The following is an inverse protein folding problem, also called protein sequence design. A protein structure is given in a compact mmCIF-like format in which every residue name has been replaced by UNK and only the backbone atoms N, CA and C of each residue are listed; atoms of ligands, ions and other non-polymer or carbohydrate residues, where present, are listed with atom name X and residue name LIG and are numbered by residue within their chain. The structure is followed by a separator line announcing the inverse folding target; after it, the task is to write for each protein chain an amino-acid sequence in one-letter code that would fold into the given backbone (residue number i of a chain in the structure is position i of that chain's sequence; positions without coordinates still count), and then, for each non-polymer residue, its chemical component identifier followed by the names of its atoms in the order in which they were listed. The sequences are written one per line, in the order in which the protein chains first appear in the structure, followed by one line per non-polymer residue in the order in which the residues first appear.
data_IF_972087473817
#
_entry.id   IF_972087473817
#
_cell.length_a   1.000
_cell.length_b   1.000
_cell.length_c   1.000
_cell.angle_alpha   90.00
_cell.angle_beta   90.00
_cell.angle_gamma   90.00
#
_symmetry.space_group_name_H-M   'P 1'
#
loop_
_entity.id
_entity.type
_entity.pdbx_description
1 polymer ?
#
# COMPACT_ATOMS: atom_id res chain seq x y z
N UNK A 1 35.14 -13.11 -55.82
CA UNK A 1 34.39 -11.77 -56.38
C UNK A 1 33.31 -11.53 -55.08
N UNK A 2 33.73 -10.05 -55.06
CA UNK A 2 32.76 -9.11 -54.38
C UNK A 2 31.59 -9.75 -53.94
N UNK A 3 32.04 -9.40 -52.48
CA UNK A 3 30.29 -8.91 -51.18
C UNK A 3 30.01 -7.89 -51.80
N UNK A 4 28.14 -7.79 -51.64
CA UNK A 4 27.98 -6.71 -51.89
C UNK A 4 27.41 -6.42 -50.50
N UNK A 5 27.83 -5.43 -49.50
CA UNK A 5 27.47 -4.81 -48.63
C UNK A 5 25.67 -3.70 -48.60
N UNK A 6 24.98 -4.44 -48.42
CA UNK A 6 23.82 -3.60 -48.24
C UNK A 6 23.68 -2.57 -47.13
N UNK A 7 23.80 -1.25 -47.23
CA UNK A 7 23.67 -0.30 -46.11
C UNK A 7 22.08 -0.13 -45.89
N UNK A 8 21.62 -0.67 -44.82
CA UNK A 8 20.59 -0.67 -44.78
C UNK A 8 20.49 1.45 -43.43
N UNK A 9 19.68 1.81 -43.87
CA UNK A 9 19.84 3.57 -43.50
C UNK A 9 19.20 3.42 -42.33
N UNK A 10 19.48 4.00 -41.09
CA UNK A 10 19.32 4.05 -40.13
C UNK A 10 18.20 4.72 -40.17
N UNK A 11 16.80 4.85 -40.36
CA UNK A 11 16.03 5.80 -40.09
C UNK A 11 16.07 6.69 -38.66
N UNK A 12 17.19 7.70 -38.40
CA UNK A 12 16.92 8.40 -37.85
C UNK A 12 15.20 8.88 -37.31
N UNK A 13 14.39 8.29 -36.69
CA UNK A 13 13.39 8.85 -35.69
C UNK A 13 13.29 9.93 -35.02
N UNK A 14 13.07 10.91 -35.68
CA UNK A 14 12.93 12.46 -35.04
C UNK A 14 12.04 11.87 -34.05
N UNK A 15 12.55 12.18 -32.41
CA UNK A 15 11.80 12.12 -31.51
C UNK A 15 11.11 13.72 -31.55
N UNK A 16 10.00 12.85 -32.17
CA UNK A 16 8.75 14.73 -32.08
C UNK A 16 8.41 14.66 -30.70
N UNK A 17 9.38 15.94 -30.11
CA UNK A 17 8.91 16.59 -28.67
C UNK A 17 7.30 17.04 -28.55
N UNK A 18 6.37 15.97 -27.48
CA UNK A 18 5.49 16.60 -28.09
C UNK A 18 5.20 17.64 -26.93
N UNK A 19 4.15 18.72 -27.38
CA UNK A 19 4.05 19.59 -26.48
C UNK A 19 3.12 19.54 -25.15
N UNK A 20 3.19 19.91 -24.10
CA UNK A 20 2.65 18.84 -22.93
C UNK A 20 2.67 20.22 -21.94
N UNK A 21 1.26 20.40 -21.56
CA UNK A 21 1.12 21.18 -20.57
C UNK A 21 1.67 21.14 -18.87
N UNK A 22 2.11 22.14 -18.44
CA UNK A 22 2.88 22.02 -17.48
C UNK A 22 2.11 22.86 -16.14
N UNK A 23 2.35 22.51 -15.05
CA UNK A 23 1.79 22.73 -13.85
C UNK A 23 2.48 22.33 -12.81
N UNK A 24 3.19 23.51 -11.88
CA UNK A 24 3.50 23.19 -10.69
C UNK A 24 3.45 23.26 -9.34
N UNK A 25 3.86 22.74 -8.86
CA UNK A 25 3.28 22.69 -7.54
C UNK A 25 4.51 22.57 -6.36
N UNK A 26 4.47 22.55 -4.91
CA UNK A 26 5.45 22.42 -4.04
C UNK A 26 5.83 20.47 -4.02
N UNK A 27 4.54 20.29 -3.85
CA UNK A 27 4.32 18.87 -3.92
C UNK A 27 3.76 18.07 -4.58
N UNK A 28 4.16 17.33 -5.23
CA UNK A 28 3.36 16.40 -6.32
C UNK A 28 3.13 15.00 -5.46
N UNK A 29 2.45 14.17 -5.01
CA UNK A 29 2.05 12.51 -4.31
C UNK A 29 1.22 11.97 -5.48
N UNK A 30 2.23 10.65 -5.48
CA UNK A 30 1.44 9.99 -6.48
C UNK A 30 0.95 8.60 -5.82
N UNK A 31 -0.38 8.41 -5.89
CA UNK A 31 -1.19 7.46 -5.31
C UNK A 31 -1.93 8.35 -4.02
N UNK A 32 -3.45 7.97 -4.27
CA UNK A 32 -4.41 8.34 -3.47
C UNK A 32 -4.61 6.99 -2.58
N UNK A 33 -4.01 6.60 -2.49
CA UNK A 33 -4.05 5.06 -0.85
C UNK A 33 -3.84 5.84 0.14
N UNK A 34 -3.92 5.10 1.39
CA UNK A 34 -3.90 5.12 3.19
C UNK A 34 -2.36 6.33 2.99
N UNK A 35 -1.09 5.75 2.23
CA UNK A 35 -0.33 6.66 2.22
C UNK A 35 -0.03 8.00 1.70
N UNK A 36 -0.61 8.05 0.81
CA UNK A 36 -0.40 9.32 -0.36
C UNK A 36 -1.32 10.36 0.25
N UNK A 37 -2.66 9.90 1.06
CA UNK A 37 -3.61 11.00 1.57
C UNK A 37 -2.98 11.37 2.95
N UNK A 38 -2.44 10.41 4.02
CA UNK A 38 -1.95 10.85 5.10
C UNK A 38 -0.82 11.69 4.72
N UNK A 39 -0.14 11.94 3.81
CA UNK A 39 1.16 12.12 3.19
C UNK A 39 0.29 14.30 2.87
N UNK A 40 -0.41 13.85 2.22
CA UNK A 40 -1.81 15.17 1.79
C UNK A 40 -2.28 16.42 3.13
N UNK A 41 -2.70 15.18 3.58
CA UNK A 41 -3.52 15.77 5.07
C UNK A 41 -2.45 16.47 5.72
N UNK A 42 -1.03 15.64 6.08
CA UNK A 42 -0.10 15.95 7.05
C UNK A 42 0.48 17.67 6.42
N UNK A 43 1.11 17.61 5.29
CA UNK A 43 1.28 18.73 4.73
C UNK A 43 0.64 19.86 4.86
N UNK A 44 -0.67 19.72 4.14
CA UNK A 44 -1.92 20.56 4.67
C UNK A 44 -1.87 21.20 5.94
N UNK A 45 -1.87 20.64 7.14
CA UNK A 45 -2.08 20.59 8.54
C UNK A 45 -0.94 21.53 8.85
N UNK A 46 0.44 21.13 8.44
CA UNK A 46 1.60 22.03 8.64
C UNK A 46 1.49 23.38 7.87
N UNK A 47 1.07 23.19 7.20
CA UNK A 47 0.91 24.88 6.31
C UNK A 47 0.18 25.45 6.74
N UNK A 48 -1.00 25.15 6.97
CA UNK A 48 -2.38 25.64 7.83
C UNK A 48 -1.57 26.05 9.45
N UNK A 49 -0.74 25.64 9.68
CA UNK A 49 -0.35 25.64 11.77
C UNK A 49 0.58 26.87 10.93
N UNK A 50 1.48 27.13 10.15
CA UNK A 50 2.42 27.56 9.51
C UNK A 50 1.85 28.96 9.42
N UNK A 51 0.54 29.05 8.64
CA UNK A 51 0.30 30.09 7.54
C UNK A 51 1.42 30.40 6.75
N UNK A 52 1.15 29.20 5.92
CA UNK A 52 2.23 29.24 4.68
C UNK A 52 1.77 28.49 3.95
N UNK A 53 1.38 28.86 2.64
CA UNK A 53 1.45 28.24 1.11
C UNK A 53 2.11 27.19 0.47
N UNK A 54 0.96 26.33 0.58
CA UNK A 54 1.85 24.90 0.16
C UNK A 54 0.86 24.53 -0.89
N UNK A 55 1.24 24.41 -2.22
CA UNK A 55 0.22 24.02 -3.41
C UNK A 55 0.40 22.37 -3.29
N UNK A 56 -0.40 21.41 -2.92
CA UNK A 56 -0.52 20.49 -2.88
C UNK A 56 -0.99 19.67 -3.90
N UNK A 57 -0.47 18.57 -4.75
CA UNK A 57 -1.69 17.74 -5.59
C UNK A 57 -1.17 15.91 -5.63
N UNK A 58 -2.33 15.55 -5.44
CA UNK A 58 -2.29 14.22 -5.63
C UNK A 58 -2.93 13.70 -7.07
N UNK A 59 -1.93 12.84 -7.50
CA UNK A 59 -2.30 11.78 -8.93
C UNK A 59 -2.61 10.72 -8.48
N UNK A 60 -3.96 10.06 -8.95
CA UNK A 60 -4.85 8.66 -9.00
C UNK A 60 -5.44 8.30 -10.22
N UNK A 61 -4.41 7.04 -10.12
CA UNK A 61 -4.61 6.58 -11.44
C UNK A 61 -6.79 5.86 -11.64
N UNK A 62 -6.94 5.37 -10.42
CA UNK A 62 -8.21 4.74 -10.47
C UNK A 62 -9.07 6.19 -10.68
N UNK A 63 -10.37 5.85 -11.78
CA UNK A 63 -11.55 6.63 -11.94
C UNK A 63 -11.79 7.57 -10.72
N UNK A 64 -11.48 6.84 -9.86
CA UNK A 64 -11.80 7.99 -8.50
C UNK A 64 -11.19 7.24 -6.80
N UNK A 65 -10.64 8.07 -6.69
CA UNK A 65 -9.97 7.92 -4.96
C UNK A 65 -10.59 6.38 -4.36
N UNK A 66 -9.87 5.48 -4.09
CA UNK A 66 -10.67 4.04 -3.61
C UNK A 66 -11.26 3.03 -4.45
N UNK A 67 -11.34 3.34 -5.99
CA UNK A 67 -11.54 2.53 -6.98
C UNK A 67 -10.80 0.94 -6.95
N UNK A 68 -9.38 1.30 -6.94
CA UNK A 68 -8.78 0.18 -7.21
C UNK A 68 -8.12 -0.33 -5.45
N UNK A 69 -8.65 0.07 -4.77
CA UNK A 69 -8.83 -0.71 -3.11
C UNK A 69 -9.68 -1.50 -3.00
N UNK A 70 -9.31 -3.25 -2.74
CA UNK A 70 -10.07 -3.88 -2.00
C UNK A 70 -10.28 -4.03 -1.17
N UNK A 71 -11.94 -3.76 -0.92
CA UNK A 71 -11.95 -3.68 0.01
C UNK A 71 -12.27 -4.68 1.62
N UNK A 72 -12.85 -4.54 2.70
CA UNK A 72 -12.58 -5.18 3.69
C UNK A 72 -11.06 -5.21 4.58
N UNK A 73 -10.75 -4.92 6.00
CA UNK A 73 -9.73 -4.77 6.36
C UNK A 73 -9.95 -4.76 7.81
N UNK A 74 -8.75 -5.12 8.55
CA UNK A 74 -8.67 -5.08 10.12
C UNK A 74 -7.79 -3.99 10.19
N UNK A 75 -8.50 -2.60 11.15
CA UNK A 75 -7.93 -1.54 10.98
C UNK A 75 -7.58 -0.86 12.13
N UNK A 76 -5.90 -0.71 12.18
CA UNK A 76 -5.36 -0.48 13.81
C UNK A 76 -5.53 1.08 13.37
N UNK A 77 -6.56 1.87 14.72
CA UNK A 77 -7.06 3.48 14.33
C UNK A 77 -5.32 4.52 15.37
N UNK A 78 -4.45 3.85 15.29
CA UNK A 78 -3.28 4.47 15.98
C UNK A 78 -2.89 6.13 14.77
N UNK A 79 -2.77 5.74 13.63
CA UNK A 79 -1.81 6.46 12.89
C UNK A 79 -3.16 7.43 12.34
N UNK A 80 -4.19 6.72 12.73
CA UNK A 80 -5.49 8.10 12.43
C UNK A 80 -5.83 8.67 13.50
N UNK A 81 -5.88 8.10 14.32
CA UNK A 81 -5.94 9.20 16.09
C UNK A 81 -4.99 9.92 16.16
N UNK A 82 -3.96 10.21 15.09
CA UNK A 82 -2.64 11.04 15.74
C UNK A 82 -2.49 11.99 14.21
N UNK A 83 -3.28 11.59 13.02
CA UNK A 83 -3.66 12.33 11.65
C UNK A 83 -4.74 13.43 12.57
N UNK A 84 -5.78 12.77 12.34
CA UNK A 84 -7.80 13.29 12.66
C UNK A 84 -7.69 13.01 14.15
N UNK A 85 -7.55 13.66 15.31
CA UNK A 85 -7.94 13.02 16.16
C UNK A 85 -9.55 12.91 16.63
N UNK A 86 -9.84 13.92 15.91
CA UNK A 86 -11.49 13.77 15.70
C UNK A 86 -12.26 13.45 14.66
N UNK A 87 -11.49 12.11 14.45
CA UNK A 87 -12.04 11.63 13.29
C UNK A 87 -13.73 10.52 13.05
N UNK A 88 -13.93 10.52 14.46
CA UNK A 88 -15.42 9.89 14.66
C UNK A 88 -16.36 10.84 14.76
N UNK A 89 -15.95 12.26 14.68
CA UNK A 89 -17.37 13.49 14.79
C UNK A 89 -17.00 13.70 13.60
N UNK A 90 -15.82 13.41 12.72
CA UNK A 90 -15.61 14.16 11.06
C UNK A 90 -16.50 12.88 10.49
N UNK A 91 -17.49 12.35 11.20
CA UNK A 91 -17.99 10.75 9.89
C UNK A 91 -17.31 10.19 9.67
N UNK A 92 -15.98 9.71 9.72
CA UNK A 92 -15.13 8.07 9.47
C UNK A 92 -15.64 7.00 9.00
N UNK A 93 -15.78 6.60 7.82
CA UNK A 93 -16.13 5.16 8.05
C UNK A 93 -15.81 4.10 8.66
N UNK A 94 -15.09 4.28 10.00
CA UNK A 94 -14.56 3.31 10.64
C UNK A 94 -15.32 2.89 12.13
N UNK A 95 -16.93 2.14 11.52
CA UNK A 95 -17.75 1.72 12.72
C UNK A 95 -18.01 0.41 13.18
N UNK A 96 -17.34 -0.32 12.92
CA UNK A 96 -17.46 -2.19 13.12
C UNK A 96 -16.23 -2.60 13.95
N UNK A 97 -16.55 -2.14 15.02
CA UNK A 97 -15.61 -2.74 16.13
C UNK A 97 -15.10 -4.33 15.84
N UNK A 98 -13.79 -4.46 16.22
CA UNK A 98 -13.89 -6.40 16.11
C UNK A 98 -14.13 -6.78 17.83
N UNK A 99 -15.14 -7.34 17.58
CA UNK A 99 -16.06 -8.45 18.76
C UNK A 99 -15.77 -9.29 19.27
N UNK A 100 -15.27 -10.52 18.37
CA UNK A 100 -14.76 -11.70 18.75
C UNK A 100 -13.52 -11.82 17.59
N UNK A 101 -12.48 -12.68 17.82
CA UNK A 101 -11.23 -12.56 17.25
C UNK A 101 -10.69 -13.97 17.33
N UNK A 102 -10.70 -14.95 16.40
CA UNK A 102 -10.34 -16.15 16.19
C UNK A 102 -9.41 -16.89 15.53
N UNK A 103 -8.33 -17.57 15.91
CA UNK A 103 -7.30 -17.96 15.59
C UNK A 103 -7.38 -19.29 15.09
N UNK A 104 -6.87 -20.11 14.33
CA UNK A 104 -7.09 -21.49 13.87
C UNK A 104 -6.05 -21.66 13.26
N UNK A 105 -5.39 -23.09 13.83
CA UNK A 105 -4.32 -24.15 12.93
C UNK A 105 -5.44 -24.92 11.83
N UNK A 106 -5.31 -25.01 10.88
CA UNK A 106 -6.13 -25.86 10.00
C UNK A 106 -5.13 -27.28 9.81
N UNK A 107 -5.38 -28.25 9.92
CA UNK A 107 -4.78 -29.48 10.08
C UNK A 107 -5.61 -30.25 8.67
N UNK A 108 -6.07 -30.19 8.52
CA UNK A 108 -6.94 -30.87 7.16
C UNK A 108 -7.98 -30.29 6.56
N UNK A 109 -8.57 -30.48 5.57
CA UNK A 109 -9.84 -30.01 4.69
C UNK A 109 -11.11 -29.96 5.57
N UNK A 110 -11.15 -30.43 6.61
CA UNK A 110 -12.25 -30.95 7.65
C UNK A 110 -12.11 -30.84 9.04
N UNK A 111 -10.66 -30.48 9.65
CA UNK A 111 -10.47 -30.41 10.55
C UNK A 111 -9.90 -28.60 11.41
N UNK A 112 -10.10 -28.13 11.84
CA UNK A 112 -9.34 -26.85 12.69
C UNK A 112 -8.98 -27.15 13.98
N UNK A 113 -8.12 -26.33 14.62
CA UNK A 113 -7.61 -26.67 15.76
C UNK A 113 -7.55 -24.78 16.40
N UNK A 114 -8.84 -24.39 17.31
CA UNK A 114 -8.48 -23.33 17.57
C UNK A 114 -7.06 -22.93 18.38
N UNK A 115 -6.46 -22.07 18.65
CA UNK A 115 -5.49 -21.46 18.87
C UNK A 115 -6.13 -20.49 20.16
N UNK A 116 -6.25 -20.37 21.29
CA UNK A 116 -6.54 -19.76 22.39
C UNK A 116 -6.06 -18.08 22.08
N UNK A 117 -6.21 -17.43 23.08
CA UNK A 117 -5.07 -15.76 22.60
C UNK A 117 -4.10 -15.84 23.44
N UNK A 118 -4.43 -16.49 25.09
CA UNK A 118 -3.05 -16.75 25.84
C UNK A 118 -2.00 -17.58 25.28
N UNK A 119 -2.14 -18.29 23.91
CA UNK A 119 -0.93 -18.99 23.42
C UNK A 119 -0.31 -18.41 21.76
N UNK A 120 -1.41 -17.53 21.50
CA UNK A 120 -1.13 -16.30 20.23
C UNK A 120 0.09 -15.28 20.45
N UNK A 121 1.05 -14.70 19.56
CA UNK A 121 1.27 -13.47 19.74
C UNK A 121 0.17 -12.12 20.17
N UNK A 122 0.90 -11.29 21.25
CA UNK A 122 -0.24 -10.16 20.82
C UNK A 122 -0.47 -9.46 20.35
N UNK A 123 0.63 -9.47 19.27
CA UNK A 123 0.59 -8.66 17.65
C UNK A 123 -0.32 -9.45 17.08
N UNK A 124 -0.72 -10.98 17.06
CA UNK A 124 -1.99 -10.96 16.27
C UNK A 124 -3.12 -11.20 16.67
N UNK A 125 -3.44 -9.94 18.15
CA UNK A 125 -4.84 -9.86 18.39
C UNK A 125 -5.26 -8.62 17.89
N UNK A 126 -6.70 -8.59 18.28
CA UNK A 126 -7.56 -7.71 17.16
C UNK A 126 -7.96 -6.74 18.32
N UNK A 127 -8.10 -7.02 19.52
CA UNK A 127 -8.90 -5.78 20.35
C UNK A 127 -8.33 -4.65 19.85
N UNK A 128 -9.84 -3.67 19.85
CA UNK A 128 -9.98 -2.30 19.95
C UNK A 128 -9.69 -1.85 18.10
N UNK A 129 -9.51 -2.89 17.26
CA UNK A 129 -9.34 -2.48 16.53
C UNK A 129 -10.66 -2.39 15.32
N UNK A 130 -10.83 -2.40 13.89
CA UNK A 130 -11.96 -1.76 13.59
C UNK A 130 -11.78 -2.71 12.58
N UNK A 131 -12.97 -3.60 11.83
CA UNK A 131 -13.24 -3.77 10.59
C UNK A 131 -13.81 -3.04 9.49
N UNK A 132 -13.26 -2.59 8.58
CA UNK A 132 -13.50 -1.31 7.43
C UNK A 132 -13.36 -1.39 6.13
N UNK A 133 -14.20 -0.88 5.37
CA UNK A 133 -14.25 -0.96 3.60
C UNK A 133 -12.66 0.21 3.33
N UNK A 134 -11.73 -0.33 3.22
CA UNK A 134 -10.94 0.98 2.83
C UNK A 134 -10.64 2.05 1.71
N UNK A 135 -11.60 1.38 0.77
CA UNK A 135 -11.86 1.85 -0.28
C UNK A 135 -12.78 3.35 0.19
N UNK A 136 -13.89 3.22 1.42
CA UNK A 136 -14.72 4.22 2.02
C UNK A 136 -13.73 4.65 2.42
N UNK A 137 -13.20 4.28 3.48
CA UNK A 137 -11.58 5.53 4.45
C UNK A 137 -10.98 5.97 3.35
N UNK A 138 -10.50 5.89 1.92
CA UNK A 138 -9.75 6.31 1.65
C UNK A 138 -10.87 7.81 0.95
N UNK A 139 -11.89 7.39 -0.16
CA UNK A 139 -13.07 8.45 -0.02
C UNK A 139 -12.76 9.46 0.94
N UNK A 140 -13.27 8.76 2.02
CA UNK A 140 -13.18 9.70 3.04
C UNK A 140 -12.30 10.58 3.43
N UNK A 141 -10.16 10.18 3.37
CA UNK A 141 -9.48 10.61 4.02
C UNK A 141 -9.29 11.83 2.37
N UNK A 142 -9.55 11.30 1.39
CA UNK A 142 -9.97 12.67 -0.19
C UNK A 142 -10.63 13.40 0.44
N UNK A 143 -11.61 13.44 0.95
CA UNK A 143 -12.70 14.79 0.88
C UNK A 143 -12.19 15.55 2.24
N UNK A 144 -11.32 15.10 3.41
CA UNK A 144 -10.37 15.64 4.33
C UNK A 144 -9.43 16.21 3.60
N UNK A 145 -8.39 15.60 3.00
CA UNK A 145 -7.34 16.67 2.00
C UNK A 145 -8.23 18.04 1.11
N UNK A 146 -8.78 17.48 0.40
CA UNK A 146 -9.65 18.38 -0.17
C UNK A 146 -10.15 19.87 0.53
N UNK A 147 -10.97 19.46 1.76
CA UNK A 147 -11.19 20.17 2.76
C UNK A 147 -10.36 21.20 3.19
N UNK A 148 -9.49 20.88 3.32
CA UNK A 148 -7.49 21.27 3.86
C UNK A 148 -7.07 22.07 2.32
N UNK A 149 -7.35 21.96 1.27
CA UNK A 149 -7.02 23.15 -0.24
C UNK A 149 -6.16 21.58 -0.72
N UNK A 150 -6.56 20.84 -0.87
CA UNK A 150 -5.06 19.11 -1.41
C UNK A 150 -6.20 19.56 -2.50
N UNK A 151 -5.52 19.76 -3.96
CA UNK A 151 -5.57 19.23 -5.54
C UNK A 151 -5.85 17.62 -5.65
N UNK A 152 -7.07 16.94 -5.64
CA UNK A 152 -6.71 15.30 -5.90
C UNK A 152 -7.00 15.13 -7.70
N UNK A 153 -6.52 14.34 -8.31
CA UNK A 153 -6.68 14.88 -9.94
C UNK A 153 -7.25 12.64 -9.70
N UNK A 154 -8.01 12.12 -9.91
CA UNK A 154 -8.36 10.78 -10.09
C UNK A 154 -8.68 10.36 -11.58
N UNK A 155 -8.18 9.96 -12.13
CA UNK A 155 -7.86 9.18 -13.62
C UNK A 155 -6.80 9.82 -14.28
N UNK A 156 -5.99 10.50 -13.24
CA UNK A 156 -4.24 10.23 -13.95
C UNK A 156 -3.43 9.33 -13.21
N UNK A 157 -2.88 9.13 -14.47
CA UNK A 157 -1.88 7.95 -13.94
C UNK A 157 -0.59 8.37 -13.85
N UNK A 158 0.32 8.43 -13.43
CA UNK A 158 1.62 8.56 -12.98
C UNK A 158 2.38 8.00 -14.02
N UNK A 159 3.00 8.11 -14.98
CA UNK A 159 3.90 7.40 -16.40
C UNK A 159 5.08 7.32 -16.50
N UNK A 160 5.95 8.64 -16.02
CA UNK A 160 7.56 8.88 -15.98
C UNK A 160 7.98 9.92 -15.21
N UNK A 161 9.08 9.73 -15.33
CA UNK A 161 9.84 10.75 -13.74
C UNK A 161 10.51 11.53 -14.73
N UNK A 162 10.41 13.13 -14.28
CA UNK A 162 11.16 14.42 -14.82
C UNK A 162 12.01 14.31 -14.03
N UNK A 163 13.15 13.49 -14.22
CA UNK A 163 14.62 13.69 -13.66
C UNK A 163 15.86 14.88 -14.23
N UNK A 164 15.87 15.62 -13.66
CA UNK A 164 17.04 16.82 -13.90
C UNK A 164 18.01 17.47 -12.53
N UNK A 165 19.36 17.41 -13.16
CA UNK A 165 20.46 17.28 -12.18
C UNK A 165 20.48 16.47 -10.82
N UNK A 166 20.13 15.13 -11.32
CA UNK A 166 20.53 14.14 -10.52
C UNK A 166 19.04 14.02 -9.38
N UNK A 167 18.42 14.61 -9.74
CA UNK A 167 17.34 15.14 -8.84
C UNK A 167 15.87 14.41 -9.40
N UNK A 168 14.77 14.13 -9.04
CA UNK A 168 13.22 14.22 -9.52
C UNK A 168 12.64 15.77 -9.21
N UNK A 169 12.49 15.35 -10.50
CA UNK A 169 11.64 17.52 -10.60
C UNK A 169 10.11 17.18 -10.88
N UNK A 170 9.25 16.30 -10.40
CA UNK A 170 8.53 15.61 -10.93
C UNK A 170 7.83 14.56 -11.83
N UNK A 171 6.60 14.43 -12.20
CA UNK A 171 6.25 13.35 -12.93
C UNK A 171 5.79 13.63 -14.68
N UNK A 172 5.63 12.89 -15.18
CA UNK A 172 4.71 13.20 -16.37
C UNK A 172 3.46 12.28 -16.42
N UNK A 173 2.38 12.54 -16.32
CA UNK A 173 0.86 11.61 -16.28
C UNK A 173 1.01 10.99 -18.08
N UNK A 174 0.27 9.86 -18.06
CA UNK A 174 -0.17 8.89 -19.10
C UNK A 174 -1.23 9.65 -20.04
N UNK A 175 -0.88 9.29 -21.16
CA UNK A 175 -1.74 9.74 -22.45
C UNK A 175 -2.60 9.11 -22.52
N UNK A 176 -3.57 9.94 -22.64
CA UNK A 176 -5.29 9.84 -22.61
C UNK A 176 -5.69 9.71 -24.37
N UNK A 177 -6.96 8.46 -24.35
CA UNK A 177 -6.96 8.21 -26.01
C UNK A 177 -6.00 7.73 -26.56
N UNK A 178 -5.62 6.47 -26.50
CA UNK A 178 -4.48 6.15 -27.15
C UNK A 178 -4.79 4.09 -27.15
N UNK A 179 -4.79 3.53 -27.87
CA UNK A 179 -4.94 2.16 -27.94
C UNK A 179 -4.16 1.20 -27.30
N UNK A 180 -4.41 0.11 -27.60
CA UNK A 180 -3.21 -0.93 -27.06
C UNK A 180 -1.97 -1.13 -27.69
N UNK A 181 -2.07 -0.80 -28.61
CA UNK A 181 -0.58 -0.90 -29.75
C UNK A 181 -0.02 0.75 -29.48
N UNK A 182 -0.64 1.75 -28.89
CA UNK A 182 0.07 2.93 -28.76
C UNK A 182 -0.48 4.23 -29.69
N UNK A 183 -1.36 3.94 -30.41
CA UNK A 183 -1.86 4.34 -31.38
C UNK A 183 -3.27 5.57 -30.92
N UNK A 184 -2.75 6.97 -31.51
CA UNK A 184 -3.95 7.78 -30.75
C UNK A 184 -5.62 7.75 -31.81
N UNK A 185 -6.46 7.46 -31.07
CA UNK A 185 -7.57 8.03 -30.87
C UNK A 185 -8.49 8.55 -31.55
N UNK A 186 -9.48 8.97 -31.52
CA UNK A 186 -10.55 10.17 -31.54
C UNK A 186 -10.73 10.66 -30.21
N UNK A 187 -10.27 12.06 -29.27
CA UNK A 187 -9.95 12.27 -28.29
C UNK A 187 -8.92 12.22 -27.60
N UNK A 188 -7.58 11.68 -28.34
CA UNK A 188 -6.08 12.32 -27.99
C UNK A 188 -5.66 12.89 -26.84
N UNK A 189 -5.06 13.28 -25.76
CA UNK A 189 -4.28 13.82 -24.94
C UNK A 189 -3.50 13.66 -24.79
N UNK A 190 -2.15 14.46 -24.92
CA UNK A 190 -1.18 14.36 -24.20
C UNK A 190 -1.29 14.26 -22.61
N UNK A 191 -0.29 13.76 -22.32
CA UNK A 191 -0.33 13.23 -20.43
C UNK A 191 0.91 14.88 -20.37
N UNK A 192 0.47 15.57 -19.27
CA UNK A 192 1.01 16.88 -18.68
C UNK A 192 2.14 16.51 -17.60
N UNK A 193 2.89 17.41 -17.76
CA UNK A 193 4.06 17.21 -16.78
C UNK A 193 3.44 18.41 -16.11
N UNK A 194 3.69 17.72 -14.42
CA UNK A 194 3.39 18.03 -13.14
C UNK A 194 4.71 18.15 -12.50
N UNK A 195 4.86 19.14 -12.30
CA UNK A 195 6.32 19.86 -11.75
C UNK A 195 6.64 20.34 -10.43
N UNK A 196 7.33 19.59 -9.45
CA UNK A 196 7.29 19.72 -8.39
C UNK A 196 8.82 20.01 -7.64
N UNK A 197 8.62 20.54 -6.31
CA UNK A 197 9.79 20.66 -5.83
C UNK A 197 10.27 19.51 -4.61
N UNK A 198 9.33 18.69 -5.07
CA UNK A 198 9.53 17.00 -3.75
C UNK A 198 8.27 16.48 -4.84
N UNK A 199 8.43 15.26 -4.62
CA UNK A 199 7.48 14.01 -5.06
C UNK A 199 7.51 13.31 -3.99
N UNK A 200 6.38 12.50 -3.59
CA UNK A 200 6.30 11.51 -2.69
C UNK A 200 5.40 9.96 -3.94
N UNK A 201 6.19 9.33 -3.30
CA UNK A 201 6.26 8.40 -4.18
C UNK A 201 4.87 7.02 -3.07
N UNK A 202 3.67 6.90 -3.96
CA UNK A 202 2.54 6.13 -2.45
C UNK A 202 1.90 5.16 -3.57
N UNK A 203 2.46 4.63 -4.56
CA UNK A 203 1.96 3.63 -5.98
C UNK A 203 1.80 2.25 -5.24
N UNK A 204 2.09 1.61 -3.91
CA UNK A 204 1.48 0.90 -3.28
C UNK A 204 2.67 -0.50 -3.76
N UNK A 205 2.89 -1.98 -3.49
CA UNK A 205 3.43 -2.84 -3.92
C UNK A 205 3.69 -2.78 -4.96
N UNK A 206 3.49 -2.86 -6.08
CA UNK A 206 3.70 -2.76 -7.26
C UNK A 206 4.01 -1.34 -8.13
N UNK A 207 4.01 -0.38 -7.44
CA UNK A 207 4.78 0.89 -8.35
C UNK A 207 5.72 0.67 -9.28
N UNK A 208 5.04 1.47 -10.41
CA UNK A 208 6.57 1.11 -11.50
C UNK A 208 7.10 2.08 -11.63
N UNK A 209 7.13 3.16 -10.81
CA UNK A 209 8.08 4.62 -10.93
C UNK A 209 8.67 4.20 -9.60
N UNK A 210 8.26 3.73 -8.96
CA UNK A 210 9.08 3.46 -7.04
C UNK A 210 10.07 2.48 -7.54
N UNK A 211 9.72 1.14 -8.12
CA UNK A 211 10.82 0.52 -8.68
C UNK A 211 11.93 1.12 -9.43
N UNK A 212 11.36 1.94 -11.03
CA UNK A 212 12.19 2.93 -11.38
C UNK A 212 13.39 3.41 -10.55
N UNK A 213 12.56 4.05 -9.33
CA UNK A 213 13.80 5.04 -8.48
C UNK A 213 14.21 4.46 -7.35
N UNK A 214 14.02 2.96 -7.22
CA UNK A 214 15.25 2.03 -6.65
C UNK A 214 16.00 1.64 -6.73
N UNK A 215 15.99 1.59 -8.76
CA UNK A 215 16.95 1.33 -9.26
C UNK A 215 17.82 2.13 -9.74
N UNK A 216 17.23 3.19 -10.42
CA UNK A 216 17.96 4.37 -10.57
C UNK A 216 18.78 4.94 -9.73
N UNK A 217 18.19 5.78 -8.36
CA UNK A 217 19.03 5.66 -7.26
C UNK A 217 19.89 5.04 -6.15
N UNK A 218 19.91 3.31 -6.82
CA UNK A 218 20.58 2.48 -5.87
C UNK A 218 19.87 2.53 -4.65
N UNK A 219 18.58 2.51 -4.52
CA UNK A 219 17.92 2.63 -3.11
C UNK A 219 18.25 1.36 -2.33
N UNK A 220 18.38 -0.05 -2.69
CA UNK A 220 18.21 -0.93 -1.98
C UNK A 220 19.46 -1.82 -2.27
N UNK A 221 20.64 -1.06 -2.18
CA UNK A 221 22.17 -1.55 -1.87
C UNK A 221 22.35 -2.05 -0.73
N UNK A 222 22.05 -1.71 0.09
CA UNK A 222 22.37 -2.45 1.64
C UNK A 222 21.22 -2.85 2.52
N UNK A 223 19.91 -3.14 1.29
CA UNK A 223 18.70 -3.83 2.04
C UNK A 223 18.81 -5.74 1.86
N UNK A 224 18.06 -6.29 2.86
CA UNK A 224 18.04 -7.56 2.01
C UNK A 224 16.57 -7.74 1.12
N UNK A 225 16.97 -8.82 0.25
CA UNK A 225 15.90 -9.29 -1.01
C UNK A 225 14.36 -8.99 -0.44
N UNK A 226 13.31 -8.24 -0.98
CA UNK A 226 12.03 -7.95 -0.85
C UNK A 226 11.61 -9.43 -0.80
N UNK A 227 10.77 -9.75 -0.05
CA UNK A 227 10.09 -10.79 0.08
C UNK A 227 8.50 -9.96 -0.49
N UNK A 228 7.44 -11.05 -1.35
CA UNK A 228 6.13 -11.00 -1.82
C UNK A 228 5.15 -11.58 -1.39
N UNK A 229 4.15 -11.44 -0.86
CA UNK A 229 2.70 -12.32 -1.09
C UNK A 229 1.73 -12.09 -2.19
N UNK A 230 0.73 -13.18 -2.61
CA UNK A 230 -0.27 -12.74 -3.23
C UNK A 230 -1.49 -13.13 -2.71
N UNK A 231 -2.44 -12.21 -2.22
CA UNK A 231 -3.43 -11.71 -1.71
C UNK A 231 -4.73 -11.91 -2.23
N UNK A 232 -5.58 -12.97 -2.32
CA UNK A 232 -6.87 -13.23 -2.40
C UNK A 232 -7.88 -12.51 -1.84
N UNK A 233 -8.97 -11.88 -2.29
CA UNK A 233 -10.09 -11.49 -1.25
C UNK A 233 -11.70 -11.23 -2.49
N UNK A 234 -12.15 -11.81 -1.89
CA UNK A 234 -13.82 -11.92 -2.30
C UNK A 234 -14.75 -11.35 -0.95
N UNK A 235 -15.66 -10.56 -1.26
CA UNK A 235 -17.33 -9.79 -0.83
C UNK A 235 -17.84 -10.92 -0.84
N UNK A 236 -18.39 -11.69 0.21
CA UNK A 236 -20.24 -11.79 0.13
C UNK A 236 -21.06 -11.64 0.94
N UNK A 237 -22.03 -11.54 0.15
CA UNK A 237 -23.68 -11.18 1.15
C UNK A 237 -24.22 -12.20 1.29
N UNK A 238 -24.12 -12.31 2.87
CA UNK A 238 -24.62 -13.40 3.47
C UNK A 238 -26.12 -13.67 4.10
N UNK A 239 -26.58 -14.49 4.55
CA UNK A 239 -27.63 -14.53 5.19
C UNK A 239 -27.30 -14.00 6.76
N UNK A 240 -28.29 -13.00 7.46
CA UNK A 240 -28.10 -12.26 8.25
C UNK A 240 -28.22 -13.21 9.44
N UNK A 241 -28.61 -14.65 9.66
CA UNK A 241 -28.90 -15.83 10.90
C UNK A 241 -27.27 -16.14 10.69
N UNK A 242 -26.94 -16.13 9.73
CA UNK A 242 -24.81 -16.42 9.77
C UNK A 242 -23.82 -15.61 10.16
N UNK A 243 -24.37 -14.13 10.16
CA UNK A 243 -23.49 -13.07 10.30
C UNK A 243 -23.45 -12.47 11.69
N UNK A 244 -22.15 -12.72 12.07
CA UNK A 244 -21.58 -11.96 13.46
C UNK A 244 -20.63 -11.03 13.57
N UNK A 245 -21.18 -9.48 13.10
CA UNK A 245 -20.99 -8.37 13.23
C UNK A 245 -19.82 -8.15 14.07
N UNK A 246 -18.37 -7.66 13.48
CA UNK A 246 -17.08 -7.51 14.38
C UNK A 246 -16.36 -8.83 14.36
N UNK A 247 -16.79 -10.04 14.05
CA UNK A 247 -16.39 -11.06 14.07
C UNK A 247 -15.26 -11.29 12.86
N UNK A 248 -13.70 -11.50 13.63
CA UNK A 248 -12.56 -11.88 13.04
C UNK A 248 -12.11 -13.00 12.91
N UNK A 249 -11.46 -13.75 11.95
CA UNK A 249 -11.10 -14.83 11.61
C UNK A 249 -9.68 -14.93 11.44
N UNK A 250 -8.70 -15.82 12.06
CA UNK A 250 -7.48 -15.65 11.30
C UNK A 250 -6.70 -16.98 11.52
N UNK A 251 -6.08 -17.62 10.57
CA UNK A 251 -6.11 -18.57 10.15
C UNK A 251 -4.58 -19.40 9.25
N UNK A 252 -4.24 -20.36 9.44
CA UNK A 252 -2.75 -20.67 8.72
C UNK A 252 -2.93 -22.53 8.74
N UNK A 253 -1.97 -23.20 8.19
CA UNK A 253 -1.89 -24.46 7.81
C UNK A 253 -3.08 -24.80 6.39
N UNK A 254 -3.45 -26.06 6.53
CA UNK A 254 -4.44 -26.26 4.82
C UNK A 254 -5.01 -25.35 4.59
N UNK A 255 -5.30 -24.98 3.13
CA UNK A 255 -4.92 -25.68 2.17
C UNK A 255 -3.00 -25.47 1.92
N UNK A 256 -2.38 -24.94 2.10
CA UNK A 256 -1.13 -24.67 2.20
C UNK A 256 -0.38 -25.99 2.83
N UNK A 257 0.62 -26.52 2.27
CA UNK A 257 1.47 -27.43 2.67
C UNK A 257 2.63 -26.30 2.48
N UNK A 258 3.65 -27.90 3.22
CA UNK A 258 5.37 -27.59 2.80
C UNK A 258 5.96 -26.44 3.10
N UNK A 259 6.46 -25.78 2.45
CA UNK A 259 7.43 -24.81 2.61
C UNK A 259 6.54 -23.71 1.74
N UNK A 260 5.41 -23.65 1.88
CA UNK A 260 4.49 -22.93 1.41
C UNK A 260 3.94 -22.00 2.28
N UNK A 261 4.10 -20.68 2.85
CA UNK A 261 3.96 -20.21 4.03
C UNK A 261 2.44 -19.24 3.21
N UNK A 262 1.53 -18.67 3.85
CA UNK A 262 0.52 -18.09 4.19
C UNK A 262 -0.92 -18.04 4.84
N UNK A 263 -1.76 -17.58 5.14
CA UNK A 263 -2.59 -17.37 6.07
C UNK A 263 -4.03 -17.04 5.14
N UNK A 264 -5.22 -17.68 5.73
CA UNK A 264 -6.56 -17.30 5.13
C UNK A 264 -7.43 -16.50 6.83
N UNK A 265 -7.99 -15.38 6.13
CA UNK A 265 -8.79 -14.62 6.87
C UNK A 265 -10.34 -14.92 6.56
N UNK A 266 -11.43 -14.60 6.99
CA UNK A 266 -12.99 -13.88 7.26
C UNK A 266 -13.23 -13.17 8.31
N UNK A 267 -13.54 -11.51 7.96
CA UNK A 267 -14.11 -11.05 8.43
C UNK A 267 -15.69 -10.66 8.04
N UNK A 268 -16.48 -10.26 9.26
CA UNK A 268 -17.59 -10.14 9.16
C UNK A 268 -17.90 -8.12 9.67
N UNK A 269 -17.96 -8.06 8.01
CA UNK A 269 -18.36 -6.14 8.32
C UNK A 269 -19.55 -5.93 8.26
N UNK A 270 -19.86 -4.43 8.68
CA UNK A 270 -21.53 -3.88 8.08
C UNK A 270 -22.16 -4.84 6.51
N UNK A 271 -23.32 -4.71 7.09
CA UNK A 271 -24.76 -4.94 6.00
C UNK A 271 -24.54 -6.13 5.29
N UNK A 272 -24.27 -7.17 6.85
CA UNK A 272 -24.42 -8.58 6.31
C UNK A 272 -23.59 -9.07 5.58
N UNK A 273 -22.00 -8.03 5.41
CA UNK A 273 -20.94 -8.64 4.08
C UNK A 273 -19.74 -9.12 5.00
N UNK A 274 -19.67 -10.45 4.40
CA UNK A 274 -18.36 -10.96 4.96
C UNK A 274 -17.27 -11.11 3.61
N UNK A 275 -16.06 -10.48 4.16
CA UNK A 275 -14.72 -10.61 3.54
C UNK A 275 -13.93 -11.98 4.07
N UNK A 276 -13.56 -13.02 2.54
CA UNK A 276 -12.76 -13.96 2.82
C UNK A 276 -11.23 -13.77 2.09
N UNK A 277 -10.47 -14.46 2.53
CA UNK A 277 -9.16 -14.29 1.73
C UNK A 277 -8.27 -15.41 2.30
N UNK A 278 -7.06 -15.26 0.86
CA UNK A 278 -5.79 -16.64 1.10
C UNK A 278 -4.64 -15.24 0.66
N UNK A 279 -3.90 -15.20 1.59
CA UNK A 279 -2.41 -15.10 1.16
C UNK A 279 -1.58 -15.79 1.18
N UNK A 280 -0.74 -16.14 -0.25
CA UNK A 280 0.37 -17.00 -0.44
C UNK A 280 1.27 -16.45 -0.55
N UNK A 281 2.30 -16.87 0.24
CA UNK A 281 3.82 -16.13 -0.24
C UNK A 281 4.36 -16.57 -1.22
N UNK A 282 5.07 -15.79 -2.36
CA UNK A 282 5.71 -16.73 -3.78
C UNK A 282 7.01 -16.82 -3.37
N UNK A 283 7.36 -17.58 -2.48
CA UNK A 283 8.77 -18.39 -2.48
C UNK A 283 8.24 -19.87 -2.26
N UNK A 284 7.45 -19.86 -2.31
CA UNK A 284 6.72 -21.66 -2.60
C UNK A 284 7.60 -22.07 -3.65
N UNK A 285 8.07 -23.54 -3.40
CA UNK A 285 8.95 -24.34 -4.36
C UNK A 285 7.90 -25.15 -5.09
N UNK A 286 6.97 -25.29 -5.11
CA UNK A 286 6.16 -26.21 -5.58
C UNK A 286 5.57 -25.36 -7.09
N UNK A 287 6.07 -26.16 -7.89
CA UNK A 287 6.06 -25.01 -9.68
C UNK A 287 4.37 -25.37 -10.25
N UNK A 288 3.37 -26.22 -9.53
CA UNK A 288 2.46 -26.54 -9.90
C UNK A 288 1.22 -26.18 -8.63
N UNK A 289 1.83 -25.19 -7.58
CA UNK A 289 0.38 -24.68 -6.88
C UNK A 289 0.46 -23.37 -7.49
N UNK A 290 -1.40 -23.38 -7.41
CA UNK A 290 -2.10 -22.61 -7.92
C UNK A 290 -2.72 -21.98 -6.94
N UNK A 291 -2.01 -20.41 -6.24
CA UNK A 291 -2.91 -19.94 -5.13
C UNK A 291 -3.81 -19.47 -5.21
N UNK A 292 -4.57 -19.46 -6.63
CA UNK A 292 -5.93 -18.88 -6.51
C UNK A 292 -6.49 -20.51 -6.78
N UNK A 293 -6.47 -21.46 -6.81
CA UNK A 293 -6.83 -22.80 -6.66
C UNK A 293 -6.98 -23.22 -5.11
N UNK A 294 -5.98 -23.05 -4.54
CA UNK A 294 -6.04 -23.04 -2.48
C UNK A 294 -6.96 -22.33 -2.53
N UNK A 295 -7.02 -21.02 -2.47
CA UNK A 295 -7.90 -19.96 -1.84
C UNK A 295 -9.22 -20.70 -2.23
N UNK A 296 -9.65 -21.44 -3.72
CA UNK A 296 -11.05 -21.99 -4.21
C UNK A 296 -11.02 -23.14 -2.69
N UNK A 297 -9.97 -24.01 -2.45
CA UNK A 297 -10.08 -24.98 -1.98
C UNK A 297 -10.82 -24.57 -0.49
N UNK A 298 -9.67 -23.26 0.22
CA UNK A 298 -9.65 -23.15 1.53
C UNK A 298 -11.53 -22.69 2.08
N UNK A 299 -12.11 -22.48 1.13
CA UNK A 299 -13.55 -22.08 1.05
C UNK A 299 -14.34 -23.22 1.29
N UNK A 300 -13.61 -24.88 0.74
CA UNK A 300 -14.78 -25.71 1.02
C UNK A 300 -14.32 -26.18 2.71
N UNK A 301 -13.69 -25.82 3.45
CA UNK A 301 -13.60 -26.38 4.79
C UNK A 301 -14.48 -26.00 6.00
N UNK A 302 -14.96 -26.67 6.63
CA UNK A 302 -16.51 -25.84 7.19
C UNK A 302 -16.40 -24.67 7.69
N UNK A 303 -15.34 -24.16 8.74
CA UNK A 303 -15.33 -22.72 9.13
C UNK A 303 -15.75 -21.65 8.26
N UNK A 304 -15.51 -21.86 6.82
CA UNK A 304 -15.53 -20.97 5.75
C UNK A 304 -17.15 -21.11 5.09
N UNK A 305 -16.83 -22.37 4.81
CA UNK A 305 -18.76 -23.26 4.19
C UNK A 305 -19.50 -22.86 4.73
N UNK A 306 -19.69 -23.38 6.06
CA UNK A 306 -20.69 -23.05 7.04
C UNK A 306 -21.77 -21.57 6.55
N UNK A 307 -20.33 -20.76 6.52
CA UNK A 307 -21.15 -19.26 6.67
C UNK A 307 -21.39 -18.86 5.06
N UNK A 308 -20.19 -19.41 4.14
CA UNK A 308 -20.81 -18.89 2.41
C UNK A 308 -21.99 -19.42 1.94
N UNK A 309 -21.88 -20.68 2.19
CA UNK A 309 -23.07 -21.94 1.45
C UNK A 309 -24.62 -20.91 1.56
N UNK A 310 -25.00 -20.96 0.13
CA UNK A 310 -25.87 -19.93 -0.18
C UNK A 310 -25.91 -18.62 -0.26
N UNK A 311 -24.23 -18.09 -0.17
CA UNK A 311 -23.97 -16.42 -0.27
C UNK A 311 -24.21 -16.35 -1.59
N UNK A 312 -24.22 -14.66 -1.72
CA UNK A 312 -23.63 -14.28 -3.09
C UNK A 312 -22.38 -13.20 -2.96
N UNK A 313 -21.57 -13.71 -3.95
CA UNK A 313 -20.27 -13.46 -4.39
C UNK A 313 -20.42 -11.90 -5.15
N UNK A 314 -20.22 -10.50 -4.25
CA UNK A 314 -20.25 -9.09 -4.86
C UNK A 314 -19.45 -8.56 -5.12
N UNK A 315 -18.20 -8.80 -5.04
CA UNK A 315 -16.99 -8.68 -4.94
C UNK A 315 -15.38 -9.27 -4.92
N UNK A 316 -14.70 -9.59 -6.29
CA UNK A 316 -13.20 -10.12 -5.79
C UNK A 316 -11.97 -9.50 -6.24
N UNK A 317 -10.93 -9.57 -6.07
CA UNK A 317 -9.30 -8.88 -6.06
C UNK A 317 -8.44 -10.28 -6.02
N UNK A 318 -7.05 -9.09 -6.55
CA UNK A 318 -5.83 -10.00 -5.86
C UNK A 318 -4.97 -8.79 -6.05
N UNK A 319 -4.04 -8.88 -4.86
CA UNK A 319 -3.24 -7.91 -5.21
C UNK A 319 -1.72 -8.47 -4.56
N UNK A 320 -0.69 -8.29 -4.77
CA UNK A 320 0.18 -8.55 -4.36
C UNK A 320 0.74 -7.74 -2.92
N UNK A 321 1.48 -8.19 -2.19
CA UNK A 321 1.79 -7.82 -0.75
C UNK A 321 3.42 -7.46 -0.74
N UNK A 322 3.91 -6.16 -0.23
CA UNK A 322 5.69 -6.67 0.26
C UNK A 322 5.47 -7.05 1.78
N UNK A 323 6.64 -7.36 1.92
CA UNK A 323 6.58 -8.29 3.23
C UNK A 323 8.16 -8.63 4.02
N UNK A 324 8.68 -8.37 3.39
CA UNK A 324 10.39 -8.60 3.59
C UNK A 324 10.40 -7.89 5.21
N UNK A 325 9.87 -6.89 5.17
CA UNK A 325 9.96 -6.32 6.83
C UNK A 325 10.87 -5.29 6.76
N UNK A 326 11.20 -4.75 8.35
CA UNK A 326 12.36 -3.84 7.97
C UNK A 326 13.93 -3.66 7.00
N UNK A 327 14.55 -5.03 7.28
CA UNK A 327 15.59 -5.01 6.70
C UNK A 327 15.20 -5.55 5.10
N UNK A 328 14.04 -5.54 4.41
CA UNK A 328 14.03 -5.46 3.24
C UNK A 328 13.47 -3.43 2.57
N UNK A 329 13.48 -2.99 3.49
CA UNK A 329 12.90 -1.49 3.10
C UNK A 329 14.02 -0.76 2.51
N UNK A 330 14.29 -0.38 1.09
CA UNK A 330 14.80 0.65 0.39
C UNK A 330 15.04 1.71 1.16
N UNK A 331 16.45 2.56 1.03
CA UNK A 331 16.79 3.62 1.52
C UNK A 331 15.56 4.54 0.89
N UNK A 332 14.64 5.41 1.98
CA UNK A 332 12.99 5.54 1.68
C UNK A 332 13.46 7.41 0.85
N UNK A 333 14.80 7.45 1.10
CA UNK A 333 14.59 8.97 0.17
C UNK A 333 15.82 9.02 -0.63
N UNK A 334 15.23 10.36 -1.49
CA UNK A 334 16.63 10.45 -3.22
C UNK A 334 16.01 11.69 -2.90
N UNK A 335 17.06 12.09 -3.87
CA UNK A 335 16.89 14.27 -4.53
C UNK A 335 15.88 14.17 -5.10
N UNK A 336 14.72 14.98 -4.85
CA UNK A 336 13.53 15.63 -4.89
C UNK A 336 12.62 14.49 -4.73
N UNK A 337 12.97 13.46 -3.54
CA UNK A 337 11.37 12.97 -3.40
C UNK A 337 11.87 11.85 -2.32
N UNK A 338 10.69 10.95 -2.17
CA UNK A 338 10.40 10.03 -0.87
C UNK A 338 9.48 8.80 -1.54
N UNK A 339 9.97 7.63 -1.14
CA UNK A 339 8.94 5.95 -0.80
C UNK A 339 8.32 6.10 0.13
N UNK A 340 6.76 6.31 0.07
CA UNK A 340 6.19 5.65 1.65
C UNK A 340 5.50 4.74 1.21
N UNK A 341 4.84 4.19 2.19
CA UNK A 341 3.89 2.93 2.02
C UNK A 341 4.59 1.47 1.44
N UNK A 342 3.33 0.78 1.29
CA UNK A 342 4.06 -0.69 0.57
C UNK A 342 4.64 0.08 -0.65
N UNK A 343 5.16 1.26 -1.19
CA UNK A 343 5.49 1.27 -2.36
C UNK A 343 7.14 0.96 -1.65
N UNK A 344 7.27 1.54 -0.68
CA UNK A 344 8.95 1.09 0.54
C UNK A 344 8.63 0.01 0.72
N UNK A 345 7.36 -0.61 1.08
CA UNK A 345 7.32 -1.87 1.68
C UNK A 345 7.28 -2.05 3.35
N UNK A 346 6.68 -0.49 3.72
CA UNK A 346 6.25 -0.69 5.22
C UNK A 346 5.48 -1.89 6.05
N UNK A 347 4.67 -2.22 5.38
CA UNK A 347 4.14 -3.51 5.99
C UNK A 347 4.39 -4.13 7.15
N UNK A 348 3.56 -4.34 8.32
CA UNK A 348 3.78 -4.65 9.66
C UNK A 348 3.74 -6.40 9.82
N UNK A 349 3.89 -7.31 8.71
CA UNK A 349 3.98 -8.66 8.87
C UNK A 349 3.86 -9.18 10.28
N UNK A 350 3.94 -8.86 11.34
CA UNK A 350 4.20 -9.31 12.68
C UNK A 350 2.49 -9.09 12.66
N UNK A 351 1.83 -7.98 12.62
CA UNK A 351 0.37 -7.48 12.95
C UNK A 351 -0.40 -7.96 12.28
N UNK A 352 0.20 -8.81 10.98
CA UNK A 352 -1.01 -8.93 9.74
C UNK A 352 -1.42 -7.34 9.11
N UNK A 353 -0.81 -6.68 9.32
CA UNK A 353 -1.50 -5.03 9.23
C UNK A 353 -0.55 -3.87 8.56
N UNK A 354 -0.90 -3.31 7.40
CA UNK A 354 0.49 -2.56 6.64
C UNK A 354 -0.77 -1.10 6.63
N UNK A 355 -2.00 -0.76 7.14
CA UNK A 355 -2.75 0.72 6.53
C UNK A 355 -1.88 1.77 7.71
N UNK A 356 -1.73 1.46 9.11
CA UNK A 356 -1.11 2.60 10.40
C UNK A 356 -0.06 2.44 9.74
N UNK A 357 0.67 1.55 9.22
CA UNK A 357 2.51 1.82 9.26
C UNK A 357 2.77 2.57 7.72
N UNK A 358 1.50 2.29 6.89
CA UNK A 358 1.47 3.44 5.67
C UNK A 358 1.36 4.90 5.68
N UNK A 359 0.38 5.02 6.42
CA UNK A 359 -0.22 6.47 7.03
C UNK A 359 0.80 6.86 7.42
N UNK A 360 1.30 6.25 8.82
CA UNK A 360 2.21 6.91 9.51
C UNK A 360 4.05 7.43 8.44
N UNK A 361 4.26 6.02 7.99
CA UNK A 361 4.80 6.68 6.70
C UNK A 361 5.04 8.03 5.86
N UNK A 362 3.75 8.38 5.49
CA UNK A 362 3.42 9.32 4.58
C UNK A 362 3.43 10.53 5.92
N UNK A 363 2.94 10.52 6.83
CA UNK A 363 3.13 11.40 7.77
C UNK A 363 4.87 12.53 8.05
N UNK A 364 5.34 11.20 8.21
CA UNK A 364 6.84 11.34 8.69
C UNK A 364 7.25 12.12 7.47
N UNK A 365 6.99 11.45 6.24
CA UNK A 365 7.27 12.12 4.58
C UNK A 365 6.97 13.63 4.47
N UNK A 366 5.98 13.74 4.88
CA UNK A 366 5.30 14.93 4.83
C UNK A 366 5.79 16.03 5.90
N UNK A 367 6.26 15.43 7.24
CA UNK A 367 7.04 16.65 8.33
C UNK A 367 8.51 17.00 7.58
N UNK A 368 9.16 15.90 7.15
CA UNK A 368 10.44 16.21 6.65
C UNK A 368 10.45 16.70 5.34
N UNK A 369 9.40 16.72 4.66
CA UNK A 369 9.14 17.71 3.21
C UNK A 369 8.97 19.45 3.56
N UNK A 370 8.09 19.48 4.59
CA UNK A 370 7.85 20.38 4.80
C UNK A 370 8.70 21.77 5.61
N UNK A 371 9.55 20.46 6.57
CA UNK A 371 10.60 21.11 7.30
C UNK A 371 12.29 21.90 5.90
N UNK A 372 11.95 20.66 4.87
CA UNK A 372 12.45 21.30 3.69
C UNK A 372 12.62 22.36 2.84
N UNK A 373 10.71 22.41 2.54
CA UNK A 373 10.52 23.65 2.14
C UNK A 373 10.40 25.23 2.81
N UNK A 374 10.60 24.55 4.16
CA UNK A 374 10.61 26.20 5.32
C UNK A 374 12.51 26.52 5.08
N UNK A 375 13.36 25.32 4.36
CA UNK A 375 14.29 25.88 4.52
C UNK A 375 15.50 25.21 3.36
N UNK A 376 15.25 26.25 2.01
CA UNK A 376 15.99 25.40 1.21
C UNK A 376 17.32 25.21 0.50
N UNK A 377 17.71 25.60 1.99
CA UNK A 377 19.30 25.47 2.04
C UNK A 377 19.62 24.59 2.46
N UNK A 378 18.87 23.56 3.28
CA UNK A 378 19.01 22.72 4.09
C UNK A 378 18.56 21.11 2.95
N UNK A 379 19.37 20.08 2.81
CA UNK A 379 18.85 19.67 1.70
C UNK A 379 17.56 18.27 2.73
N UNK A 380 17.12 17.39 1.65
CA UNK A 380 16.61 16.14 2.46
C UNK A 380 17.26 15.53 2.68
N UNK A 381 18.36 15.49 2.45
CA UNK A 381 19.01 14.14 2.52
C UNK A 381 19.63 14.52 4.27
N UNK A 382 19.99 15.83 4.52
CA UNK A 382 20.02 16.17 5.99
C UNK A 382 19.12 15.66 7.03
N UNK A 383 17.76 15.32 6.87
CA UNK A 383 16.94 15.15 8.27
C UNK A 383 16.60 13.76 8.04
N UNK A 384 17.14 13.07 6.68
CA UNK A 384 16.16 12.20 6.43
C UNK A 384 16.84 10.42 7.10
N UNK A 385 17.56 10.77 8.23
CA UNK A 385 18.16 10.36 9.64
C UNK A 385 16.80 9.75 10.13
N UNK A 386 15.82 10.32 10.28
CA UNK A 386 14.86 9.96 10.87
C UNK A 386 13.75 9.22 10.03
N UNK A 387 13.70 9.06 8.64
CA UNK A 387 13.17 7.60 8.10
C UNK A 387 13.94 6.40 7.74
N UNK A 388 15.11 6.95 7.70
CA UNK A 388 16.03 5.47 7.68
C UNK A 388 16.99 5.74 8.98
N UNK A 389 16.72 5.33 10.12
CA UNK A 389 17.94 5.32 11.39
C UNK A 389 18.34 4.54 10.58
N UNK A 390 20.29 5.01 11.29
CA UNK A 390 21.90 4.21 10.97
C UNK A 390 21.08 2.40 11.45
N UNK A 391 22.13 1.88 11.00
CA UNK A 391 21.69 0.37 11.59
C UNK A 391 21.55 -0.25 13.11
N UNK A 392 22.69 0.84 13.55
CA UNK A 392 22.77 0.76 15.03
C UNK A 392 21.89 1.84 15.72
N UNK A 393 20.98 2.68 15.24
CA UNK A 393 19.73 3.28 15.47
C UNK A 393 18.97 2.32 15.68
N UNK A 394 18.58 1.37 17.13
CA UNK A 394 17.60 0.23 17.24
C UNK A 394 16.62 1.12 16.88
N UNK A 395 15.18 -0.07 16.29
CA UNK A 395 13.95 0.09 16.37
C UNK A 395 13.54 0.95 17.28
N UNK A 396 13.97 1.58 18.07
CA UNK A 396 13.44 2.74 18.77
C UNK A 396 13.28 4.16 18.17
N UNK A 397 13.90 4.33 17.13
CA UNK A 397 14.02 5.74 16.79
C UNK A 397 12.76 6.05 15.63
N UNK A 398 12.25 5.06 14.45
CA UNK A 398 11.14 5.11 14.00
C UNK A 398 9.87 4.18 15.03
N UNK A 399 10.60 4.34 16.16
CA UNK A 399 9.08 3.97 17.48
C UNK A 399 8.79 5.13 18.13
N UNK A 400 10.04 5.78 18.36
CA UNK A 400 10.06 7.27 19.17
C UNK A 400 9.05 8.32 18.51
N UNK A 401 8.84 8.36 17.50
CA UNK A 401 8.06 9.25 16.57
C UNK A 401 6.36 8.52 16.88
N UNK A 402 6.03 7.62 17.31
CA UNK A 402 4.92 6.72 17.20
C UNK A 402 4.38 6.41 18.69
N UNK A 403 5.22 6.69 19.92
CA UNK A 403 5.33 5.70 21.15
C UNK A 403 4.73 4.25 20.56
N UNK A 404 4.88 3.68 19.51
CA UNK A 404 4.50 2.30 19.32
C UNK A 404 5.95 1.30 19.57
N UNK A 405 5.81 0.66 20.56
CA UNK A 405 6.80 -0.41 21.22
C UNK A 405 6.65 -1.57 20.19
N UNK A 406 7.36 -1.96 18.88
CA UNK A 406 7.34 -2.92 18.04
C UNK A 406 7.83 -4.20 18.70
N UNK A 407 7.66 -5.11 18.98
CA UNK A 407 8.31 -6.49 19.22
C UNK A 407 9.29 -6.89 17.95
N UNK A 408 10.38 -6.77 18.71
CA UNK A 408 11.58 -7.12 17.16
C UNK A 408 11.41 -8.69 16.77
N UNK A 409 10.63 -8.64 15.40
CA UNK A 409 10.59 -10.01 15.14
C UNK A 409 12.15 -10.53 14.85
N UNK A 410 12.27 -11.66 15.52
CA UNK A 410 13.80 -12.29 15.24
C UNK A 410 13.97 -12.47 13.90
N UNK A 411 15.48 -12.78 13.31
CA UNK A 411 15.66 -12.66 12.04
C UNK A 411 15.24 -14.08 11.37
N UNK A 412 14.37 -15.00 11.88
CA UNK A 412 14.15 -16.22 10.97
C UNK A 412 12.71 -15.98 11.57
N UNK A 413 11.55 -15.89 10.03
CA UNK A 413 10.14 -16.45 10.26
C UNK A 413 10.24 -17.75 10.96
N UNK A 414 9.96 -17.65 12.05
CA UNK A 414 9.24 -18.57 12.91
C UNK A 414 7.97 -19.17 11.92
N UNK A 415 8.19 -20.35 11.66
CA UNK A 415 7.17 -21.37 10.75
C UNK A 415 6.60 -21.85 12.48
N UNK A 416 5.32 -21.43 12.19
CA UNK A 416 4.09 -22.33 13.58
C UNK A 416 5.10 -23.70 13.92
N UNK A 417 5.92 -24.12 13.59
CA UNK A 417 6.04 -25.53 13.62
C UNK A 417 6.93 -25.75 14.37
N UNK A 418 7.73 -24.71 15.20
CA UNK A 418 8.83 -24.31 16.04
C UNK A 418 8.17 -23.80 17.59
N UNK A 419 6.66 -23.99 17.54
CA UNK A 419 5.84 -24.35 18.92
C UNK A 419 5.29 -25.25 19.21
#
# INVERSE_FOLDING_TARGET
MRSKHSNKSVIDKEVIMVERETMEFDVVIVGAGPAGLSSAIKLAQLAQEKQQECMICVVEKGSEVGAHVLSGAVFETKALDELLPNWQELGAPVTTKVTNDEIYWFNNEQKATSIPHFASPKTFHNDGNYIVSMGNVCRWLAEQAESLGVEIFPGFSAHSLIIEDEAVKGIITGDMGVDKDGNEKDGYMPGMELRAKYTIFAEGCRGHLGKQLINEFVLDADSSPQHYGLGFKEIWQIDESKHELGKVVHGTGWPLSGDTNGGAFMYHSENNQVVVGLIVDLNYSNPHLSPFDEFQRMKHHPVFKNVLEGAERIAYGARAIAKGGLHSLPKMHFAGGLLVGCDAGTLNFAKIKGNHTAMKSGMVAAEVIFKALENPARSVIADCDIVNPPAEASFSTITHLSNVKYPVAAPNPLTLVDL
#
